data_IF_972178558325
#
_entry.id   IF_972178558325
#
_cell.length_a   1.000
_cell.length_b   1.000
_cell.length_c   1.000
_cell.angle_alpha   90.00
_cell.angle_beta   90.00
_cell.angle_gamma   90.00
#
_symmetry.space_group_name_H-M   'P 1'
#
loop_
_entity.id
_entity.type
_entity.pdbx_description
1 polymer ?
#
# COMPACT_ATOMS: atom_id res chain seq x y z
N UNK A 1 -30.80 -33.69 -11.46
CA UNK A 1 -29.83 -34.88 -11.51
C UNK A 1 -29.70 -35.95 -10.00
N UNK A 2 -30.52 -36.38 -9.78
CA UNK A 2 -31.04 -37.21 -9.10
C UNK A 2 -29.54 -38.12 -8.20
N UNK A 3 -28.85 -38.73 -9.40
CA UNK A 3 -27.73 -39.56 -9.61
C UNK A 3 -26.43 -38.62 -9.21
N UNK A 4 -26.58 -37.41 -9.55
CA UNK A 4 -25.40 -36.79 -8.91
C UNK A 4 -25.35 -36.58 -7.73
N UNK A 5 -26.53 -36.54 -6.78
CA UNK A 5 -26.71 -36.11 -5.10
C UNK A 5 -25.38 -36.78 -4.50
N UNK A 6 -25.06 -37.61 -4.87
CA UNK A 6 -24.04 -38.55 -4.09
C UNK A 6 -22.46 -37.46 -4.36
N UNK A 7 -22.49 -36.76 -5.28
CA UNK A 7 -21.59 -35.71 -5.78
C UNK A 7 -21.34 -35.13 -5.14
N UNK A 8 -22.49 -34.50 -4.40
CA UNK A 8 -22.73 -32.96 -3.91
C UNK A 8 -22.65 -32.74 -2.27
N UNK A 9 -22.31 -32.40 -1.49
CA UNK A 9 -22.77 -31.90 -0.23
C UNK A 9 -23.89 -30.87 -0.14
N UNK A 10 -24.99 -31.30 0.05
CA UNK A 10 -26.07 -30.67 0.59
C UNK A 10 -26.08 -29.77 1.93
N UNK A 11 -25.06 -30.25 2.93
CA UNK A 11 -24.60 -29.50 4.16
C UNK A 11 -23.43 -29.22 4.32
N UNK A 12 -22.71 -28.43 3.14
CA UNK A 12 -21.06 -28.40 3.06
C UNK A 12 -20.74 -27.97 4.37
N UNK A 13 -21.69 -26.63 5.01
CA UNK A 13 -20.92 -26.29 5.99
C UNK A 13 -20.92 -27.33 7.19
N UNK A 14 -21.90 -27.83 7.23
CA UNK A 14 -21.71 -28.93 8.62
C UNK A 14 -20.75 -29.81 8.39
N UNK A 15 -20.56 -30.53 7.27
CA UNK A 15 -19.17 -31.31 6.97
C UNK A 15 -18.18 -30.27 7.55
N UNK A 16 -18.03 -29.03 7.19
CA UNK A 16 -16.59 -28.19 7.37
C UNK A 16 -16.73 -28.51 8.66
N UNK A 17 -17.17 -28.24 9.82
CA UNK A 17 -17.72 -28.13 10.77
C UNK A 17 -16.95 -29.86 11.50
N UNK A 18 -17.94 -30.46 11.64
CA UNK A 18 -17.23 -32.01 11.63
C UNK A 18 -16.21 -32.24 11.19
N UNK A 19 -15.54 -31.94 10.36
CA UNK A 19 -13.83 -31.93 9.79
C UNK A 19 -13.07 -31.42 11.21
N UNK A 20 -12.71 -30.14 10.71
CA UNK A 20 -12.59 -29.35 11.86
C UNK A 20 -12.78 -29.64 13.97
N UNK A 21 -13.94 -30.42 13.93
CA UNK A 21 -14.07 -31.01 15.58
C UNK A 21 -13.63 -32.41 15.34
N UNK A 22 -12.88 -32.83 14.18
CA UNK A 22 -12.40 -34.30 14.14
C UNK A 22 -10.57 -33.79 14.20
N UNK A 23 -10.50 -32.36 13.89
CA UNK A 23 -8.66 -32.27 13.67
C UNK A 23 -8.36 -32.56 12.40
N UNK A 24 -9.53 -31.89 11.27
CA UNK A 24 -8.33 -31.73 9.80
C UNK A 24 -7.45 -31.29 9.85
N UNK A 25 -6.18 -31.56 9.12
CA UNK A 25 -5.13 -30.44 9.48
C UNK A 25 -5.38 -29.26 8.39
N UNK A 26 -6.49 -28.89 7.30
CA UNK A 26 -6.12 -27.95 6.53
C UNK A 26 -7.28 -26.62 6.99
N UNK A 27 -6.42 -26.17 8.46
CA UNK A 27 -7.60 -25.77 9.25
C UNK A 27 -7.73 -24.24 8.24
N UNK A 28 -6.61 -23.35 8.10
CA UNK A 28 -6.75 -22.73 6.81
C UNK A 28 -8.27 -22.68 6.10
N UNK A 29 -8.51 -23.99 5.46
CA UNK A 29 -9.07 -23.95 4.25
C UNK A 29 -10.93 -23.96 5.01
N UNK A 30 -10.82 -24.68 5.85
CA UNK A 30 -11.92 -25.18 6.28
C UNK A 30 -12.93 -23.97 7.32
N UNK A 31 -11.90 -23.40 7.96
CA UNK A 31 -12.39 -21.60 8.34
C UNK A 31 -12.29 -20.78 7.06
N UNK A 32 -11.50 -20.78 6.28
CA UNK A 32 -12.08 -20.00 4.98
C UNK A 32 -13.62 -19.88 4.29
N UNK A 33 -13.69 -21.53 4.20
CA UNK A 33 -15.10 -21.95 3.61
C UNK A 33 -16.18 -21.27 4.76
N UNK A 34 -15.88 -21.91 5.93
CA UNK A 34 -17.13 -21.39 6.93
C UNK A 34 -17.11 -19.68 7.23
N UNK A 35 -16.56 -18.71 7.04
CA UNK A 35 -16.59 -17.55 6.94
C UNK A 35 -17.06 -16.88 5.45
N UNK A 36 -17.21 -17.61 4.53
CA UNK A 36 -17.91 -17.50 3.28
C UNK A 36 -18.90 -17.59 2.62
N UNK A 37 -19.50 -19.05 3.24
CA UNK A 37 -20.66 -19.92 3.18
C UNK A 37 -21.28 -19.55 4.55
N UNK A 38 -20.57 -19.71 5.13
CA UNK A 38 -21.93 -19.96 6.89
C UNK A 38 -21.98 -18.78 7.17
N UNK A 39 -23.18 -18.98 8.08
CA UNK A 39 -24.17 -17.98 8.69
C UNK A 39 -23.71 -17.92 10.22
N UNK A 40 -22.37 -17.12 10.34
CA UNK A 40 -21.66 -17.06 11.81
C UNK A 40 -21.62 -15.69 11.82
N UNK A 41 -21.76 -15.02 13.15
CA UNK A 41 -21.55 -13.95 13.87
C UNK A 41 -20.34 -12.95 13.27
N UNK A 42 -20.11 -12.37 13.57
CA UNK A 42 -18.73 -11.30 13.31
C UNK A 42 -17.91 -11.95 14.66
N UNK A 43 -18.14 -12.04 15.54
CA UNK A 43 -17.24 -11.99 16.42
C UNK A 43 -16.80 -13.76 15.88
N UNK A 44 -17.62 -14.62 15.61
CA UNK A 44 -17.07 -16.30 15.57
C UNK A 44 -16.27 -16.35 13.96
N UNK A 45 -16.58 -14.81 12.86
CA UNK A 45 -15.75 -15.15 11.95
C UNK A 45 -14.36 -14.48 12.25
N UNK A 46 -14.54 -13.48 13.27
CA UNK A 46 -12.87 -13.07 14.12
C UNK A 46 -12.31 -14.27 14.40
N UNK A 47 -12.64 -15.00 15.27
CA UNK A 47 -11.99 -15.86 15.95
C UNK A 47 -11.64 -17.18 14.65
N UNK A 48 -12.54 -17.26 13.64
CA UNK A 48 -12.04 -18.35 12.64
C UNK A 48 -10.85 -17.59 11.69
N UNK A 49 -10.61 -16.37 11.13
CA UNK A 49 -9.57 -15.90 11.27
C UNK A 49 -8.43 -15.62 11.41
N UNK A 50 -8.24 -15.49 12.69
CA UNK A 50 -7.10 -15.70 13.60
C UNK A 50 -6.52 -16.80 13.80
N UNK A 51 -7.41 -18.01 13.69
CA UNK A 51 -6.91 -19.39 13.24
C UNK A 51 -6.54 -19.91 12.11
N UNK A 52 -6.96 -18.95 10.86
CA UNK A 52 -6.40 -19.01 9.55
C UNK A 52 -5.14 -18.93 9.58
N UNK A 53 -4.52 -17.79 10.67
CA UNK A 53 -3.28 -16.89 10.59
C UNK A 53 -2.56 -17.58 11.35
N UNK A 54 -2.44 -18.36 11.97
CA UNK A 54 -2.18 -19.31 12.78
C UNK A 54 -1.88 -20.12 12.35
N UNK A 55 -2.65 -20.98 11.46
CA UNK A 55 -2.36 -21.94 10.35
C UNK A 55 -1.65 -21.26 9.42
N UNK A 56 -1.43 -20.15 9.01
CA UNK A 56 -0.68 -19.77 7.79
C UNK A 56 0.71 -19.70 8.57
N UNK A 57 1.25 -19.52 9.43
CA UNK A 57 2.38 -19.03 10.13
C UNK A 57 2.63 -20.44 10.41
N UNK A 58 2.32 -21.98 10.34
CA UNK A 58 2.80 -22.51 11.04
C UNK A 58 3.27 -23.95 9.54
N UNK A 59 2.59 -22.89 8.35
CA UNK A 59 2.75 -24.30 7.06
C UNK A 59 3.51 -23.12 6.05
N UNK A 60 3.59 -23.97 4.96
CA UNK A 60 4.83 -23.60 3.66
C UNK A 60 4.24 -23.87 2.44
N UNK A 61 2.71 -24.69 2.17
CA UNK A 61 2.37 -25.63 1.27
C UNK A 61 1.24 -24.35 0.28
N UNK A 62 0.95 -23.50 1.17
CA UNK A 62 0.01 -22.14 0.51
C UNK A 62 0.35 -21.73 -0.20
N UNK A 63 0.38 -21.48 -1.76
CA UNK A 63 0.96 -20.14 -2.77
C UNK A 63 0.03 -18.74 -2.83
N UNK A 64 0.98 -18.04 -3.76
CA UNK A 64 0.69 -16.89 -3.73
C UNK A 64 -0.90 -16.15 -3.86
N UNK A 65 -1.66 -17.18 -4.49
CA UNK A 65 -2.98 -16.80 -5.02
C UNK A 65 -3.69 -16.81 -3.82
N UNK A 66 -3.40 -18.06 -3.29
CA UNK A 66 -4.38 -18.56 -2.26
C UNK A 66 -3.67 -17.87 -0.99
N UNK A 67 -2.72 -17.41 -0.69
CA UNK A 67 -2.78 -15.94 0.50
C UNK A 67 -3.31 -14.82 0.48
N UNK A 68 -3.16 -14.24 -1.06
CA UNK A 68 -4.18 -13.04 -1.50
C UNK A 68 -5.46 -13.41 -0.76
N UNK A 69 -5.91 -14.14 -1.43
CA UNK A 69 -7.50 -14.82 -1.12
C UNK A 69 -7.70 -14.63 0.43
N UNK A 70 -6.79 -15.38 1.15
CA UNK A 70 -7.11 -15.47 2.65
C UNK A 70 -6.92 -13.55 3.19
N UNK A 71 -5.83 -13.27 2.71
CA UNK A 71 -5.53 -11.75 3.31
C UNK A 71 -6.70 -11.09 3.25
N UNK A 72 -7.27 -11.20 2.19
CA UNK A 72 -8.58 -10.06 1.14
C UNK A 72 -9.41 -10.53 2.53
N UNK A 73 -9.46 -11.61 2.51
CA UNK A 73 -10.82 -12.05 3.65
C UNK A 73 -10.59 -11.26 4.66
N UNK A 74 -9.44 -11.79 5.38
CA UNK A 74 -9.27 -12.25 6.88
C UNK A 74 -8.95 -10.75 7.35
N UNK A 75 -8.70 -9.78 6.19
CA UNK A 75 -8.51 -8.08 6.54
C UNK A 75 -9.73 -7.33 7.03
N UNK A 76 -11.23 -8.23 6.35
CA UNK A 76 -11.99 -7.64 6.73
C UNK A 76 -12.73 -8.19 8.32
N UNK A 77 -12.14 -8.81 9.07
CA UNK A 77 -12.24 -8.93 10.78
C UNK A 77 -11.24 -8.62 11.57
N UNK A 78 -11.74 -8.67 13.12
CA UNK A 78 -10.98 -8.20 13.59
C UNK A 78 -9.44 -9.38 14.42
N UNK A 79 -9.03 -9.33 14.01
CA UNK A 79 -7.69 -10.27 13.97
C UNK A 79 -6.24 -9.48 14.65
N UNK A 80 -5.61 -10.53 15.60
CA UNK A 80 -3.86 -10.31 16.56
C UNK A 80 -3.57 -9.56 15.70
N UNK A 81 -2.59 -8.04 15.87
CA UNK A 81 -1.68 -7.79 15.07
C UNK A 81 -1.00 -8.70 15.01
N UNK A 82 -0.10 -9.33 16.20
CA UNK A 82 1.07 -10.40 16.33
C UNK A 82 0.48 -11.56 15.42
N UNK A 83 -0.11 -12.34 15.08
CA UNK A 83 -1.01 -13.13 14.04
C UNK A 83 -0.92 -12.49 12.65
N UNK A 84 -1.03 -11.03 12.52
CA UNK A 84 -2.19 -10.73 10.98
C UNK A 84 -0.08 -10.64 10.44
N UNK A 85 0.32 -9.81 11.10
CA UNK A 85 2.30 -9.55 10.99
C UNK A 85 3.36 -10.89 10.87
N UNK A 86 2.99 -11.66 11.78
CA UNK A 86 3.67 -13.13 11.38
C UNK A 86 3.10 -13.65 10.29
N UNK A 87 1.77 -13.76 9.79
CA UNK A 87 1.59 -14.21 8.70
C UNK A 87 1.80 -13.75 7.32
N UNK A 88 1.94 -12.16 7.58
CA UNK A 88 2.79 -11.75 6.57
C UNK A 88 4.25 -11.28 6.58
N UNK A 89 4.56 -11.55 7.20
CA UNK A 89 5.87 -12.06 7.29
C UNK A 89 6.51 -13.54 6.52
N UNK A 90 5.66 -14.43 7.10
CA UNK A 90 5.66 -15.77 6.47
C UNK A 90 5.58 -15.56 5.19
N UNK A 91 4.11 -14.91 4.43
CA UNK A 91 4.12 -14.92 3.14
C UNK A 91 5.66 -14.24 2.31
N UNK A 92 5.84 -12.92 3.06
CA UNK A 92 7.32 -12.17 2.16
C UNK A 92 8.24 -13.50 2.52
N UNK A 93 8.17 -14.74 3.06
CA UNK A 93 9.69 -15.26 3.55
C UNK A 93 9.39 -16.55 1.93
N UNK A 94 8.40 -16.80 2.03
CA UNK A 94 8.05 -17.85 0.66
C UNK A 94 7.87 -17.32 -0.09
N UNK A 95 7.38 -16.09 -0.97
CA UNK A 95 7.59 -15.61 -2.35
C UNK A 95 8.35 -14.52 -2.76
N UNK A 96 9.38 -15.24 -4.03
CA UNK A 96 9.83 -14.69 -4.74
C UNK A 96 9.45 -13.70 -6.01
N UNK A 97 8.14 -13.42 -6.05
CA UNK A 97 7.22 -12.55 -6.93
C UNK A 97 7.13 -11.02 -6.26
N UNK A 98 7.44 -10.35 -7.08
CA UNK A 98 7.41 -8.56 -6.69
C UNK A 98 5.82 -7.92 -6.38
N UNK A 99 5.34 -8.57 -6.98
CA UNK A 99 3.58 -7.94 -7.23
C UNK A 99 2.86 -8.70 -5.67
N UNK A 100 3.31 -9.98 -5.39
CA UNK A 100 3.13 -10.58 -3.99
C UNK A 100 3.80 -9.81 -2.40
N UNK A 101 5.07 -9.45 -3.03
CA UNK A 101 5.55 -8.59 -1.82
C UNK A 101 5.06 -7.24 -2.13
N UNK A 102 4.38 -6.87 -3.00
CA UNK A 102 3.98 -5.33 -3.24
C UNK A 102 2.25 -5.16 -2.44
N UNK A 103 1.77 -6.72 -2.44
CA UNK A 103 0.33 -6.98 -1.87
C UNK A 103 0.73 -6.29 -0.65
N UNK A 104 1.90 -7.80 0.18
CA UNK A 104 2.08 -7.66 1.35
C UNK A 104 2.28 -6.40 1.66
N UNK A 105 3.20 -5.42 1.26
CA UNK A 105 3.22 -3.92 1.83
C UNK A 105 1.68 -3.43 1.74
N UNK A 106 0.87 -3.79 1.09
CA UNK A 106 -0.23 -2.81 1.00
C UNK A 106 -1.22 -3.39 2.13
N UNK A 107 -1.28 -4.79 2.55
CA UNK A 107 -1.75 -5.35 3.48
C UNK A 107 -1.51 -4.83 4.77
N UNK A 108 -0.41 -4.89 4.59
CA UNK A 108 0.59 -3.67 6.20
C UNK A 108 0.05 -2.62 6.48
N UNK A 109 -0.06 -1.53 4.92
CA UNK A 109 -0.76 -0.50 5.35
C UNK A 109 -2.02 -0.84 6.09
N UNK A 110 -2.80 -1.35 5.00
CA UNK A 110 -4.66 -1.63 5.15
C UNK A 110 -4.65 -2.30 6.72
N UNK A 111 -3.91 -2.76 7.56
CA UNK A 111 -4.16 -3.53 8.74
C UNK A 111 -3.98 -2.11 9.53
N UNK A 112 -2.96 -1.20 9.65
CA UNK A 112 -2.65 -0.37 10.42
C UNK A 112 -3.67 0.93 10.33
N UNK A 113 -4.72 1.01 8.70
CA UNK A 113 -5.79 2.45 8.41
C UNK A 113 -6.63 1.45 9.40
N UNK A 114 -6.88 0.55 9.42
CA UNK A 114 -8.20 -0.01 9.62
C UNK A 114 -8.27 -0.28 11.05
N UNK A 115 -7.27 0.04 11.94
CA UNK A 115 -6.96 -0.23 13.39
C UNK A 115 -7.03 1.61 14.01
N UNK A 116 -7.17 2.32 12.82
CA UNK A 116 -6.29 3.67 13.18
C UNK A 116 -4.96 3.76 13.52
N UNK A 117 -4.26 2.65 13.66
CA UNK A 117 -2.88 3.16 14.12
C UNK A 117 -2.08 3.82 13.37
N UNK A 118 -2.18 5.09 13.85
CA UNK A 118 -1.31 5.87 12.83
C UNK A 118 0.28 6.43 13.06
N UNK A 119 0.71 5.74 13.98
CA UNK A 119 1.85 6.13 14.71
C UNK A 119 2.88 4.74 14.07
N UNK A 120 2.40 4.14 13.68
CA UNK A 120 3.37 2.83 13.26
C UNK A 120 3.18 3.07 11.56
N UNK A 121 2.06 3.52 11.19
CA UNK A 121 2.02 3.66 10.04
C UNK A 121 2.92 4.94 9.46
N UNK A 122 2.79 5.91 10.12
CA UNK A 122 3.85 7.23 9.78
C UNK A 122 5.24 6.94 9.75
N UNK A 123 5.79 5.74 10.65
CA UNK A 123 7.26 5.27 10.84
C UNK A 123 7.01 4.31 9.45
N UNK A 124 6.38 3.33 8.97
CA UNK A 124 6.35 2.39 7.99
C UNK A 124 6.42 3.76 6.68
N UNK A 125 5.31 4.39 6.21
CA UNK A 125 5.52 4.87 4.99
C UNK A 125 6.72 6.05 5.16
N UNK A 126 7.43 6.65 6.15
CA UNK A 126 8.37 7.50 6.56
C UNK A 126 9.74 6.94 5.86
N UNK A 127 9.82 5.64 6.24
CA UNK A 127 10.80 4.80 6.05
C UNK A 127 10.81 4.02 4.58
N UNK A 128 9.42 4.08 3.92
CA UNK A 128 9.62 3.81 2.27
C UNK A 128 9.73 5.27 1.67
N UNK A 129 9.48 6.61 2.09
CA UNK A 129 9.94 7.52 1.28
C UNK A 129 11.38 7.62 1.41
N UNK A 130 11.80 7.08 2.46
CA UNK A 130 13.74 7.65 2.12
C UNK A 130 13.87 6.33 1.13
N UNK A 131 13.67 5.82 0.51
CA UNK A 131 14.05 4.58 -0.66
C UNK A 131 13.60 5.60 -1.70
N UNK A 132 13.42 6.56 -1.68
CA UNK A 132 13.20 7.40 -2.85
C UNK A 132 12.92 6.81 -4.03
N UNK A 133 11.59 6.81 -4.07
CA UNK A 133 10.67 5.49 -4.82
C UNK A 133 11.22 4.33 -6.09
N UNK A 134 12.48 3.45 -5.52
CA UNK A 134 13.06 2.99 -5.66
C UNK A 134 12.25 1.48 -5.14
N UNK A 135 11.80 1.00 -6.37
CA UNK A 135 11.09 0.00 -6.21
C UNK A 135 11.10 -1.67 -5.49
N UNK A 136 12.68 -1.73 -5.84
CA UNK A 136 13.21 -2.88 -5.33
C UNK A 136 13.99 -2.79 -3.81
N UNK A 137 14.17 -1.49 -3.67
CA UNK A 137 14.67 -1.24 -1.97
C UNK A 137 12.97 -1.48 -1.58
N UNK A 138 11.50 -1.02 -1.87
CA UNK A 138 10.70 -0.67 -1.43
C UNK A 138 9.79 -2.13 -0.78
N UNK A 139 10.47 -3.21 -2.41
CA UNK A 139 10.25 -4.34 -2.11
C UNK A 139 10.63 -5.25 -1.03
N UNK A 140 11.82 -4.85 -0.47
CA UNK A 140 12.98 -5.60 0.81
C UNK A 140 12.21 -4.69 2.09
N UNK A 141 10.98 -5.38 2.41
CA UNK A 141 9.86 -5.40 3.36
C UNK A 141 10.60 -5.79 4.45
N UNK A 142 10.87 -4.91 5.73
CA UNK A 142 11.44 -5.23 7.15
C UNK A 142 10.08 -5.37 8.30
N UNK A 143 10.05 -6.33 8.59
CA UNK A 143 9.22 -6.75 9.83
C UNK A 143 9.43 -6.29 11.50
N UNK A 144 11.11 -6.06 11.19
CA UNK A 144 11.85 -5.86 12.85
C UNK A 144 11.91 -4.84 12.96
N UNK A 145 11.29 -3.74 12.71
CA UNK A 145 11.32 -2.51 12.71
C UNK A 145 11.51 -1.86 14.45
N UNK A 146 12.28 -1.08 15.06
CA UNK A 146 12.37 -0.22 16.28
C UNK A 146 11.66 1.61 15.75
N UNK A 147 10.68 1.40 15.48
CA UNK A 147 10.54 2.79 14.73
C UNK A 147 10.95 3.66 16.05
N UNK A 148 12.14 3.90 16.30
CA UNK A 148 12.40 4.85 17.77
C UNK A 148 12.96 6.39 16.74
N UNK A 149 12.86 6.77 15.66
CA UNK A 149 13.55 7.69 14.91
C UNK A 149 12.46 8.65 14.85
N UNK A 150 13.26 9.94 15.03
CA UNK A 150 12.02 10.91 14.63
C UNK A 150 11.34 11.52 13.48
N UNK A 151 10.00 11.38 13.69
CA UNK A 151 9.55 11.70 12.10
C UNK A 151 9.21 13.03 11.86
N UNK A 152 9.67 13.37 10.69
CA UNK A 152 9.77 14.70 10.19
C UNK A 152 9.36 15.01 8.58
N UNK A 153 8.11 14.72 8.43
CA UNK A 153 7.27 14.47 6.77
C UNK A 153 7.53 15.99 6.18
N UNK A 154 8.12 16.73 6.87
CA UNK A 154 8.87 17.89 6.44
C UNK A 154 10.15 17.93 5.49
N UNK A 155 11.11 16.90 6.12
CA UNK A 155 12.05 17.01 5.55
C UNK A 155 12.02 16.08 4.69
N UNK A 156 12.03 16.79 2.90
CA UNK A 156 12.08 16.38 1.53
C UNK A 156 13.94 16.31 0.90
N UNK A 157 14.66 15.37 1.91
CA UNK A 157 15.92 15.71 1.65
C UNK A 157 16.11 14.00 0.97
N UNK A 158 15.40 13.31 0.85
CA UNK A 158 15.28 11.92 0.37
C UNK A 158 14.86 11.96 -0.82
N UNK A 159 14.35 12.68 -1.72
CA UNK A 159 13.80 12.05 -2.72
C UNK A 159 14.46 13.40 -4.05
N UNK A 160 14.22 12.29 -4.83
CA UNK A 160 14.86 12.94 -6.39
C UNK A 160 13.51 13.65 -7.17
N UNK A 161 13.26 15.34 -6.70
CA UNK A 161 12.17 15.84 -7.14
C UNK A 161 12.19 16.43 -8.51
N UNK A 162 11.56 16.35 -9.11
CA UNK A 162 11.10 17.20 -10.73
C UNK A 162 11.06 18.58 -9.83
N UNK A 163 10.89 19.21 -8.96
CA UNK A 163 11.01 20.31 -8.27
C UNK A 163 11.87 20.97 -7.65
N UNK A 164 12.33 22.08 -6.97
CA UNK A 164 13.30 22.94 -6.62
C UNK A 164 11.80 22.80 -5.42
N UNK A 165 12.05 22.61 -4.11
CA UNK A 165 10.84 22.94 -2.61
C UNK A 165 11.53 23.89 -2.24
N UNK A 166 11.00 24.65 -1.48
CA UNK A 166 11.07 25.46 -0.35
C UNK A 166 9.78 25.83 0.73
N UNK A 167 10.22 25.55 1.96
CA UNK A 167 9.95 25.48 2.98
C UNK A 167 9.74 27.30 3.32
N UNK A 168 8.25 27.05 4.28
CA UNK A 168 7.93 28.23 4.61
C UNK A 168 8.05 30.13 3.98
N UNK A 169 8.01 29.43 2.47
CA UNK A 169 8.39 30.88 2.00
C UNK A 169 7.12 30.74 1.04
N UNK A 170 7.14 32.00 0.62
CA UNK A 170 5.83 32.16 -0.94
C UNK A 170 6.58 32.54 -2.01
N UNK A 171 5.94 32.58 -2.92
CA UNK A 171 6.26 32.75 -4.16
C UNK A 171 6.99 34.63 -4.32
N UNK A 172 6.08 35.55 -3.54
CA UNK A 172 6.51 36.97 -3.36
C UNK A 172 7.66 36.89 -2.57
N UNK A 173 8.38 36.35 -1.74
CA UNK A 173 9.22 36.04 -0.60
C UNK A 173 10.43 35.55 -1.71
N UNK A 174 10.33 34.43 -2.33
CA UNK A 174 11.20 33.82 -3.19
C UNK A 174 11.76 34.82 -4.31
N UNK A 175 10.59 35.78 -5.10
CA UNK A 175 11.06 36.61 -5.85
C UNK A 175 11.79 37.56 -5.34
N UNK A 176 11.99 37.93 -4.22
CA UNK A 176 12.36 39.49 -3.59
C UNK A 176 14.05 39.27 -3.49
N UNK A 177 14.25 37.89 -3.55
CA UNK A 177 15.90 37.52 -3.60
C UNK A 177 16.33 37.01 -4.41
N UNK A 178 15.45 36.81 -5.81
CA UNK A 178 16.28 36.27 -6.77
C UNK A 178 17.01 37.49 -7.78
N UNK A 179 17.92 37.08 -8.70
CA UNK A 179 18.14 37.93 -9.64
C UNK A 179 17.79 37.73 -10.97
N UNK A 180 16.92 38.51 -11.31
CA UNK A 180 15.89 38.83 -12.84
C UNK A 180 16.92 38.36 -14.15
N UNK A 181 16.36 37.28 -14.98
CA UNK A 181 14.79 37.48 -15.57
C UNK A 181 14.52 36.03 -15.36
N UNK A 182 13.63 35.27 -14.79
CA UNK A 182 13.53 34.02 -14.69
C UNK A 182 12.76 33.42 -16.07
N UNK A 183 12.96 32.21 -15.88
CA UNK A 183 12.76 30.93 -17.34
C UNK A 183 11.36 31.23 -17.42
N UNK A 184 10.93 31.55 -18.68
CA UNK A 184 9.71 32.02 -19.24
C UNK A 184 8.54 30.60 -19.08
N UNK A 185 9.44 29.05 -19.11
CA UNK A 185 9.13 28.18 -18.93
C UNK A 185 8.77 27.47 -17.55
N UNK A 186 8.51 27.99 -16.52
CA UNK A 186 8.92 27.50 -15.05
C UNK A 186 7.32 27.74 -14.85
N UNK A 187 6.64 25.96 -14.06
CA UNK A 187 5.84 25.50 -13.44
C UNK A 187 5.94 26.04 -11.90
N UNK A 188 4.99 26.87 -11.09
CA UNK A 188 4.92 27.21 -10.40
C UNK A 188 4.05 26.93 -9.16
N UNK A 189 4.13 26.19 -8.19
CA UNK A 189 2.65 25.96 -7.15
C UNK A 189 3.04 26.29 -5.70
N UNK A 190 2.09 26.80 -5.01
CA UNK A 190 1.81 27.48 -3.73
C UNK A 190 1.28 26.91 -3.12
N UNK A 191 1.74 25.94 -2.36
CA UNK A 191 0.89 25.15 -1.10
C UNK A 191 1.43 26.06 0.34
N UNK A 192 0.57 25.74 1.37
CA UNK A 192 0.56 26.73 2.65
C UNK A 192 1.46 26.90 3.64
N UNK A 193 2.70 25.95 3.27
CA UNK A 193 4.18 26.18 3.77
C UNK A 193 4.42 25.84 2.62
N UNK A 194 4.69 25.62 1.53
CA UNK A 194 5.86 24.98 0.64
C UNK A 194 5.46 25.94 -0.63
N UNK A 195 6.53 26.62 -1.39
CA UNK A 195 6.94 26.56 -2.60
C UNK A 195 7.67 25.75 -3.30
N UNK A 196 6.69 25.34 -4.39
CA UNK A 196 7.40 24.28 -5.54
C UNK A 196 7.77 24.93 -6.72
N UNK A 197 9.01 25.05 -7.37
CA UNK A 197 9.45 25.26 -8.88
C UNK A 197 10.12 23.98 -9.70
N UNK A 198 9.23 24.17 -10.86
CA UNK A 198 9.95 23.00 -11.62
C UNK A 198 11.43 23.26 -11.95
N UNK A 199 12.40 21.90 -12.05
CA UNK A 199 13.12 22.31 -12.75
C UNK A 199 13.73 21.73 -14.29
N UNK A 200 15.07 22.44 -14.66
CA UNK A 200 15.31 22.14 -16.18
C UNK A 200 16.66 21.21 -16.12
N UNK A 201 17.13 20.53 -16.37
CA UNK A 201 16.22 19.30 -16.48
C UNK A 201 15.67 18.60 -15.54
N UNK A 202 14.78 17.43 -16.00
CA UNK A 202 13.83 16.85 -14.93
C UNK A 202 14.76 15.17 -14.50
N UNK A 203 14.68 14.88 -13.43
CA UNK A 203 15.38 13.73 -13.23
C UNK A 203 15.20 12.30 -14.05
N UNK A 204 16.17 11.77 -14.43
CA UNK A 204 16.05 10.47 -14.85
C UNK A 204 15.69 9.62 -14.30
N UNK A 205 14.73 8.45 -14.48
CA UNK A 205 13.89 7.26 -14.00
C UNK A 205 13.92 6.36 -14.43
N UNK A 206 14.84 5.18 -14.47
CA UNK A 206 14.97 3.61 -15.33
C UNK A 206 13.48 3.17 -14.40
N UNK A 207 12.34 2.72 -15.19
CA UNK A 207 11.33 2.41 -14.15
C UNK A 207 10.71 0.90 -15.60
N UNK A 208 11.67 0.53 -16.25
CA UNK A 208 10.69 -0.05 -17.53
C UNK A 208 9.91 -1.18 -17.19
N UNK A 209 10.69 -1.97 -16.40
CA UNK A 209 10.14 -3.33 -15.93
C UNK A 209 9.59 -3.14 -14.54
N UNK A 210 9.29 -2.09 -13.69
CA UNK A 210 8.64 -1.43 -12.63
C UNK A 210 7.29 -0.42 -12.77
N UNK A 211 6.73 -0.35 -14.12
CA UNK A 211 6.08 0.37 -14.27
C UNK A 211 4.69 0.23 -13.61
N UNK A 212 4.33 -0.84 -13.45
CA UNK A 212 2.61 -1.31 -13.17
C UNK A 212 3.11 -1.06 -11.98
N UNK A 213 4.05 -1.05 -11.05
CA UNK A 213 4.27 -1.87 -9.32
C UNK A 213 4.23 -0.26 -8.90
N UNK A 214 5.48 0.62 -9.70
CA UNK A 214 5.41 1.95 -9.32
C UNK A 214 4.00 2.40 -9.01
N UNK A 215 2.90 2.51 -10.32
CA UNK A 215 2.04 3.01 -10.42
C UNK A 215 1.02 2.78 -9.02
N UNK A 216 0.91 1.93 -8.86
CA UNK A 216 0.25 1.18 -7.95
C UNK A 216 0.54 1.54 -6.69
N UNK A 217 2.07 1.20 -6.18
CA UNK A 217 2.52 1.39 -4.94
C UNK A 217 2.30 3.39 -4.77
N UNK A 218 2.63 4.23 -5.53
CA UNK A 218 2.26 5.70 -5.73
C UNK A 218 0.79 5.83 -5.59
N UNK A 219 0.11 5.09 -5.72
CA UNK A 219 -1.60 5.63 -5.57
C UNK A 219 -1.66 5.14 -3.95
N UNK A 220 -1.47 4.04 -3.82
CA UNK A 220 -1.42 3.41 -2.65
C UNK A 220 -0.88 4.78 -1.21
N UNK A 221 0.24 5.06 -1.45
CA UNK A 221 1.39 6.32 -0.89
C UNK A 221 0.72 7.40 -0.40
N UNK A 222 -0.11 8.10 -1.36
CA UNK A 222 -0.83 9.17 -1.90
C UNK A 222 -2.03 8.88 -0.66
N UNK A 223 -2.56 7.58 -1.23
CA UNK A 223 -3.88 7.37 0.16
C UNK A 223 -3.58 7.18 1.68
N UNK A 224 -2.15 6.43 2.27
CA UNK A 224 -1.67 6.53 3.09
C UNK A 224 -1.32 8.08 3.64
N UNK A 225 -0.33 8.80 3.15
CA UNK A 225 -0.52 10.06 3.15
C UNK A 225 -1.77 11.20 3.57
N UNK A 226 -2.63 10.76 3.14
CA UNK A 226 -3.69 11.49 2.96
C UNK A 226 -4.40 11.01 4.68
N UNK A 227 -4.59 9.73 4.77
CA UNK A 227 -5.12 9.39 6.12
C UNK A 227 -4.29 9.66 7.09
N UNK A 228 -3.03 9.87 7.04
CA UNK A 228 -2.26 10.49 7.96
C UNK A 228 -2.42 11.44 8.48
N UNK A 229 -2.85 13.19 7.56
CA UNK A 229 -3.33 13.99 7.37
C UNK A 229 -1.99 14.89 6.64
N UNK A 230 -1.02 13.83 6.19
CA UNK A 230 0.23 14.60 5.44
C UNK A 230 -0.05 15.38 4.08
N UNK A 231 -1.02 16.30 4.06
CA UNK A 231 -1.65 16.72 2.85
C UNK A 231 -0.61 17.30 2.02
N UNK A 232 0.34 18.27 2.85
CA UNK A 232 1.41 18.60 1.57
C UNK A 232 2.36 18.09 0.98
N UNK A 233 2.67 16.98 1.97
CA UNK A 233 3.46 15.73 1.39
C UNK A 233 3.35 14.79 0.47
N UNK A 234 1.80 14.69 0.78
CA UNK A 234 0.71 13.77 -0.64
C UNK A 234 1.29 14.75 -1.74
N UNK A 235 0.68 15.70 -1.76
CA UNK A 235 0.54 16.74 -2.75
C UNK A 235 1.84 16.39 -3.60
N UNK A 236 3.14 16.87 -2.63
CA UNK A 236 4.65 16.95 -3.59
C UNK A 236 4.83 15.59 -4.05
N UNK A 237 4.57 14.41 -3.54
CA UNK A 237 4.93 12.76 -3.75
C UNK A 237 4.02 12.44 -4.64
N UNK A 238 2.73 13.27 -5.07
CA UNK A 238 1.48 12.45 -5.90
C UNK A 238 2.16 13.94 -7.42
N UNK A 239 2.31 14.59 -7.35
CA UNK A 239 3.19 15.78 -8.77
C UNK A 239 4.73 15.10 -9.04
N UNK A 240 5.15 14.43 -8.09
CA UNK A 240 6.75 14.35 -8.50
C UNK A 240 6.64 12.42 -9.47
N UNK A 241 5.53 11.54 -8.72
CA UNK A 241 5.37 10.44 -9.19
C UNK A 241 4.31 10.50 -10.37
N UNK A 242 3.98 11.21 -10.72
CA UNK A 242 2.79 11.55 -11.64
C UNK A 242 3.63 12.29 -13.10
N UNK A 243 4.09 12.91 -12.55
CA UNK A 243 5.58 13.26 -13.61
C UNK A 243 6.74 12.30 -14.18
N UNK A 244 6.99 11.28 -13.13
CA UNK A 244 7.66 10.02 -13.82
C UNK A 244 7.17 9.23 -14.19
N UNK A 245 5.54 9.16 -13.43
CA UNK A 245 4.84 7.94 -14.97
C UNK A 245 3.98 8.51 -16.05
N UNK A 246 4.03 10.27 -16.20
CA UNK A 246 4.30 10.27 -17.54
C UNK A 246 5.54 9.96 -18.48
N UNK A 247 6.07 9.76 -17.99
CA UNK A 247 7.21 9.40 -19.04
C UNK A 247 7.19 7.13 -19.28
N UNK A 248 6.41 6.93 -18.68
CA UNK A 248 6.24 5.27 -18.93
C UNK A 248 5.51 5.00 -20.21
N UNK A 249 5.52 4.00 -20.94
CA UNK A 249 4.99 3.24 -22.06
C UNK A 249 3.61 3.15 -21.90
N UNK A 250 3.15 2.61 -20.44
CA UNK A 250 1.57 2.46 -20.35
C UNK A 250 1.47 3.68 -19.71
N UNK A 251 1.66 5.12 -19.84
CA UNK A 251 0.77 6.07 -19.50
C UNK A 251 0.57 6.50 -21.19
N UNK A 252 1.95 6.61 -21.81
CA UNK A 252 1.79 7.08 -23.53
C UNK A 252 0.27 6.03 -23.86
N UNK A 253 0.11 5.04 -23.58
CA UNK A 253 -1.11 4.01 -24.27
C UNK A 253 -2.64 4.60 -23.98
N UNK A 254 -2.65 4.89 -22.27
CA UNK A 254 -3.38 4.94 -22.15
C UNK A 254 -3.63 6.12 -21.35
N UNK A 255 -3.21 7.43 -21.47
CA UNK A 255 -3.05 8.54 -20.40
C UNK A 255 -4.60 8.89 -19.17
N UNK A 256 -5.55 9.38 -20.06
CA UNK A 256 -7.14 9.44 -19.73
C UNK A 256 -7.00 9.01 -18.20
N UNK A 257 -7.11 7.72 -18.43
CA UNK A 257 -7.08 6.70 -16.77
C UNK A 257 -5.86 6.91 -16.00
N UNK A 258 -4.99 7.52 -15.93
CA UNK A 258 -3.58 8.31 -15.01
C UNK A 258 -3.99 9.68 -14.70
N UNK A 259 -4.58 10.23 -16.02
CA UNK A 259 -5.04 11.82 -15.59
C UNK A 259 -6.51 11.64 -14.83
N UNK A 260 -7.04 11.42 -15.05
CA UNK A 260 -8.27 11.30 -13.65
C UNK A 260 -8.43 10.75 -12.43
N UNK A 261 -7.26 9.63 -12.10
CA UNK A 261 -6.88 9.06 -11.03
C UNK A 261 -6.03 10.26 -10.43
N UNK A 262 -4.63 10.94 -11.19
CA UNK A 262 -4.27 11.55 -10.04
C UNK A 262 -4.34 13.01 -10.18
N UNK A 263 -5.33 13.63 -10.72
CA UNK A 263 -5.99 14.77 -10.64
C UNK A 263 -7.33 14.82 -9.81
N UNK A 264 -7.88 13.19 -9.47
CA UNK A 264 -8.63 13.26 -8.46
C UNK A 264 -8.50 13.38 -7.09
N UNK A 265 -7.03 12.43 -6.82
CA UNK A 265 -6.03 12.20 -5.51
C UNK A 265 -5.70 13.88 -5.44
N UNK A 266 -4.89 14.47 -6.30
CA UNK A 266 -4.22 15.69 -6.32
C UNK A 266 -5.66 16.93 -5.38
N UNK A 267 -7.23 16.91 -6.03
CA UNK A 267 -7.97 18.00 -5.93
C UNK A 267 -7.83 17.65 -4.11
N UNK A 268 -8.16 16.58 -3.66
CA UNK A 268 -8.47 15.88 -2.46
C UNK A 268 -7.11 16.47 -1.40
N UNK A 269 -6.17 16.66 -1.85
CA UNK A 269 -4.94 16.92 -0.85
C UNK A 269 -4.41 18.18 -0.94
N UNK A 270 -5.24 19.02 -1.72
CA UNK A 270 -4.77 20.47 -2.15
C UNK A 270 -5.91 21.16 -1.65
N UNK A 271 -7.17 21.22 -1.49
CA UNK A 271 -7.48 21.25 -0.16
C UNK A 271 -7.29 21.68 1.76
#
# INVERSE_FOLDING_TARGET
FPEDSNLYDLNAVKTMESLRSSGYFNVAGTNYYMIMFGSYSSEDKSKFANEILTNIIARNDLNDAELMQIFTLVSKYDVSETLYMGALEKWNSLTSNDNSKANILFFRYAYYIKHDNKDILRSLIYEDLKKNNNIVSLLNISFNSNYTNEIDFRNYNFGNYSFSLYKDTTLFRYLRNMTMPLNINLRVVELSNLLMIEKNPKPTVNMADYENLFTKYSVNKLYVLNFLGEKERAFVEGINDYDIIKTFEMYKKNPSIFDDTYTGILKKVKE
#
